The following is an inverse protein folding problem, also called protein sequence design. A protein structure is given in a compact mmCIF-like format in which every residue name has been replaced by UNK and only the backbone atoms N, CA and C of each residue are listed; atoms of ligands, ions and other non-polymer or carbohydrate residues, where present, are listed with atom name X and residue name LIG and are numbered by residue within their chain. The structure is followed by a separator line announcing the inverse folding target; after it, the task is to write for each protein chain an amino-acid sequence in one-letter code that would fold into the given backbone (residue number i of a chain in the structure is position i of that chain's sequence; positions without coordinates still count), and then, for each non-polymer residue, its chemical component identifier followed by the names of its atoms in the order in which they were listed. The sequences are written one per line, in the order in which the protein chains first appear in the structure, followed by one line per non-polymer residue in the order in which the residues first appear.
data_IF_250524186909
#
_entry.id   IF_250524186909
#
_cell.length_a   1.000
_cell.length_b   1.000
_cell.length_c   1.000
_cell.angle_alpha   90.00
_cell.angle_beta   90.00
_cell.angle_gamma   90.00
#
_symmetry.space_group_name_H-M   'P 1'
#
loop_
_entity.id
_entity.type
_entity.pdbx_description
1 polymer ?
#
# COMPACT_ATOMS: atom_id res chain seq x y z
N UNK A 1 6.30 15.36 31.96
CA UNK A 1 5.57 14.33 31.47
C UNK A 1 5.96 12.96 31.33
N UNK A 2 6.10 11.99 31.70
CA UNK A 2 6.84 11.01 31.32
C UNK A 2 5.96 10.34 29.57
N UNK A 3 7.49 9.99 29.64
CA UNK A 3 7.36 9.56 27.87
C UNK A 3 6.83 7.81 27.90
N UNK A 4 5.54 7.76 28.35
CA UNK A 4 5.40 6.32 28.60
C UNK A 4 6.18 5.68 27.45
N UNK A 5 6.89 4.53 27.65
CA UNK A 5 7.69 3.89 26.67
C UNK A 5 7.25 2.68 25.68
N UNK A 6 6.69 3.42 24.50
CA UNK A 6 6.78 2.77 23.46
C UNK A 6 6.85 1.16 23.22
N UNK A 7 5.94 0.06 23.19
CA UNK A 7 5.50 -1.53 23.82
C UNK A 7 5.52 -1.37 21.86
N UNK A 8 6.42 -1.20 20.92
CA UNK A 8 5.84 -1.72 19.61
C UNK A 8 5.90 -2.93 19.41
N UNK A 9 4.74 -3.83 18.79
CA UNK A 9 5.02 -5.29 18.38
C UNK A 9 4.34 -5.19 16.98
N UNK A 10 5.15 -5.63 15.58
CA UNK A 10 4.73 -6.45 14.67
C UNK A 10 3.75 -7.86 14.74
N UNK A 11 2.37 -7.73 13.71
CA UNK A 11 2.25 -9.30 14.04
C UNK A 11 0.81 -9.12 12.68
N UNK A 12 0.20 -10.16 12.30
CA UNK A 12 -0.39 -10.19 11.89
C UNK A 12 -2.20 -9.69 11.91
N UNK A 13 -2.68 -9.31 11.11
CA UNK A 13 -3.85 -8.68 11.51
C UNK A 13 -5.01 -9.52 11.60
N UNK A 14 -5.51 -9.41 12.77
CA UNK A 14 -6.71 -10.15 13.47
C UNK A 14 -8.23 -10.11 13.21
N UNK A 15 -9.30 -10.73 12.62
CA UNK A 15 -11.03 -10.42 12.81
C UNK A 15 -11.21 -9.35 13.95
N UNK A 16 -10.25 -10.09 15.04
CA UNK A 16 -10.90 -9.10 16.46
C UNK A 16 -10.59 -7.80 16.41
N UNK A 17 -9.34 -7.53 15.50
CA UNK A 17 -8.90 -6.37 15.23
C UNK A 17 -9.37 -5.05 14.80
N UNK A 18 -10.66 -5.47 13.26
CA UNK A 18 -11.55 -4.56 12.90
C UNK A 18 -12.18 -3.51 13.62
N UNK A 19 -12.45 -3.46 14.88
CA UNK A 19 -12.94 -2.43 15.48
C UNK A 19 -12.04 -1.29 15.30
N UNK A 20 -11.01 -1.36 15.82
CA UNK A 20 -9.81 -0.55 15.92
C UNK A 20 -9.26 0.06 14.49
N UNK A 21 -8.96 -1.29 13.75
CA UNK A 21 -8.99 -1.06 12.36
C UNK A 21 -10.04 0.22 11.52
N UNK A 22 -11.24 -0.18 11.88
CA UNK A 22 -12.36 0.77 11.47
C UNK A 22 -11.81 2.41 12.01
N UNK A 23 -11.62 2.58 13.23
CA UNK A 23 -11.20 3.38 13.85
C UNK A 23 -10.09 4.23 13.15
N UNK A 24 -9.61 3.74 12.85
CA UNK A 24 -8.04 3.90 12.21
C UNK A 24 -8.30 4.44 10.59
N UNK A 25 -8.98 3.79 9.87
CA UNK A 25 -9.66 4.03 8.20
C UNK A 25 -10.40 4.99 8.54
N UNK A 26 -11.42 5.61 9.11
CA UNK A 26 -11.83 6.74 9.55
C UNK A 26 -11.38 7.67 9.45
N UNK A 27 -9.74 7.72 10.36
CA UNK A 27 -9.54 9.08 10.81
C UNK A 27 -8.66 9.20 9.61
N UNK A 28 -8.31 8.15 8.66
CA UNK A 28 -7.00 8.48 7.67
C UNK A 28 -8.32 8.79 6.82
N UNK A 29 -9.39 8.03 6.54
CA UNK A 29 -9.98 8.32 5.30
C UNK A 29 -11.44 9.26 5.01
N UNK A 30 -11.19 10.27 6.03
CA UNK A 30 -11.90 11.37 6.11
C UNK A 30 -12.30 12.28 4.43
N UNK A 31 -11.51 12.01 3.77
CA UNK A 31 -11.98 12.58 2.06
C UNK A 31 -12.02 11.21 1.38
N UNK A 32 -12.16 10.44 1.65
CA UNK A 32 -12.38 9.21 0.93
C UNK A 32 -12.57 7.68 1.01
N UNK A 33 -13.65 7.50 0.76
CA UNK A 33 -14.98 6.24 0.58
C UNK A 33 -14.74 5.75 2.08
N UNK A 34 -14.24 6.08 2.91
CA UNK A 34 -14.42 5.79 4.18
C UNK A 34 -13.60 4.34 4.61
N UNK A 35 -14.31 3.91 5.70
CA UNK A 35 -13.38 2.45 6.38
C UNK A 35 -13.87 1.53 5.02
N UNK A 36 -13.03 0.14 4.77
CA UNK A 36 -13.15 -1.15 4.45
C UNK A 36 -14.37 -1.66 4.95
N UNK A 37 -15.34 -2.21 3.88
CA UNK A 37 -16.44 -3.11 4.79
C UNK A 37 -15.43 -4.10 5.96
N UNK A 38 -16.09 -4.94 7.03
CA UNK A 38 -15.67 -6.03 7.89
C UNK A 38 -15.32 -7.01 6.82
N UNK A 39 -16.59 -7.26 6.14
CA UNK A 39 -16.31 -8.54 5.10
C UNK A 39 -15.44 -8.71 4.45
N UNK A 40 -14.98 -7.26 3.49
CA UNK A 40 -13.41 -7.60 2.89
C UNK A 40 -12.60 -7.26 3.78
N UNK A 41 -12.44 -6.80 4.77
CA UNK A 41 -10.71 -7.32 5.50
C UNK A 41 -11.16 -8.77 6.21
N UNK A 42 -12.02 -9.56 6.73
CA UNK A 42 -12.68 -10.77 6.94
C UNK A 42 -12.13 -11.53 6.00
N UNK A 43 -12.45 -11.66 4.53
CA UNK A 43 -12.06 -12.53 3.40
C UNK A 43 -10.44 -11.92 3.12
N UNK A 44 -9.75 -10.80 2.88
CA UNK A 44 -8.49 -10.80 3.07
C UNK A 44 -7.60 -11.33 3.52
N UNK A 45 -8.05 -11.28 5.22
CA UNK A 45 -7.47 -11.95 6.26
C UNK A 45 -7.96 -13.87 5.93
N UNK A 46 -9.11 -14.65 5.36
CA UNK A 46 -9.05 -15.73 5.58
C UNK A 46 -8.37 -16.20 3.94
N UNK A 47 -7.45 -15.32 2.90
CA UNK A 47 -7.35 -15.67 1.54
C UNK A 47 -5.69 -15.48 1.77
N UNK A 48 -5.34 -14.32 2.56
CA UNK A 48 -4.04 -14.26 2.49
C UNK A 48 -3.63 -13.17 4.24
N UNK A 49 -3.59 -14.36 4.63
CA UNK A 49 -3.31 -13.69 6.57
C UNK A 49 -1.67 -12.98 6.33
N UNK A 50 -1.30 -13.73 5.93
CA UNK A 50 0.32 -12.85 6.01
C UNK A 50 0.51 -11.91 5.45
N UNK A 51 -0.11 -11.17 4.59
CA UNK A 51 0.07 -9.84 3.77
C UNK A 51 -0.49 -8.75 4.64
N UNK A 52 -1.66 -8.92 5.43
CA UNK A 52 -2.46 -8.19 7.04
C UNK A 52 -1.42 -7.78 7.69
N UNK A 53 -0.25 -7.01 8.04
CA UNK A 53 0.51 -6.76 8.78
C UNK A 53 -0.16 -5.62 9.51
N UNK A 54 0.22 -5.60 10.99
CA UNK A 54 -0.22 -4.40 11.80
C UNK A 54 0.57 -4.37 13.15
N UNK A 55 1.04 -2.94 13.37
CA UNK A 55 1.60 -2.41 14.23
C UNK A 55 0.65 -2.65 15.72
N UNK A 56 1.15 -2.88 16.74
CA UNK A 56 0.53 -2.84 18.02
C UNK A 56 1.97 -1.53 18.72
N UNK A 57 0.95 -0.91 19.77
CA UNK A 57 1.54 -0.70 21.15
C UNK A 57 0.62 -0.45 22.47
N UNK A 58 0.55 -2.04 23.12
CA UNK A 58 0.64 -2.12 24.41
C UNK A 58 -1.16 -2.49 23.94
N UNK A 59 -1.70 -3.28 22.63
CA UNK A 59 -2.84 -3.61 22.62
C UNK A 59 -3.66 -2.82 21.48
N UNK A 60 -2.99 -1.51 21.47
CA UNK A 60 -3.34 -0.45 20.75
C UNK A 60 -3.28 -0.90 19.06
N UNK A 61 -3.97 -0.78 18.67
CA UNK A 61 -3.67 -1.03 17.22
C UNK A 61 -3.06 0.70 16.69
N UNK A 62 -1.74 1.03 16.02
CA UNK A 62 -1.20 1.74 15.51
C UNK A 62 -0.69 2.06 14.31
N UNK A 63 -0.56 1.22 13.54
CA UNK A 63 -0.35 0.91 12.22
C UNK A 63 -0.72 0.05 11.19
N UNK A 64 -1.12 -0.13 10.27
CA UNK A 64 -1.73 -1.30 9.68
C UNK A 64 -1.04 -1.44 7.78
N UNK A 65 -0.86 -2.70 7.32
CA UNK A 65 -0.79 -2.41 5.90
C UNK A 65 -1.35 -3.55 5.26
N UNK A 66 -2.38 -3.45 4.12
CA UNK A 66 -3.25 -4.29 3.28
C UNK A 66 -2.99 -4.83 2.53
N UNK A 67 -2.65 -6.31 1.71
CA UNK A 67 -1.49 -6.77 0.70
C UNK A 67 -2.54 -7.58 -0.19
N UNK A 68 -2.54 -7.49 -1.41
CA UNK A 68 -2.92 -8.73 -2.11
C UNK A 68 -1.99 -9.30 -2.71
N UNK A 69 -2.22 -10.52 -3.20
CA UNK A 69 -1.39 -11.22 -4.11
C UNK A 69 -1.63 -11.46 -5.42
N UNK A 70 -1.12 -10.74 -6.55
CA UNK A 70 -1.54 -11.20 -7.69
C UNK A 70 -0.30 -11.33 -9.13
N UNK A 71 -1.15 -11.46 -10.25
CA UNK A 71 -0.35 -11.51 -11.10
C UNK A 71 0.49 -10.20 -11.98
N UNK A 72 1.92 -10.48 -11.52
CA UNK A 72 2.84 -9.13 -11.68
C UNK A 72 2.32 -8.94 -13.87
N UNK A 73 2.01 -10.01 -14.48
CA UNK A 73 1.86 -9.74 -15.97
C UNK A 73 0.61 -8.31 -15.75
N UNK A 74 -0.54 -8.65 -15.28
CA UNK A 74 -1.67 -8.34 -15.11
C UNK A 74 -1.15 -6.49 -14.57
N UNK A 75 -0.99 -6.76 -13.41
CA UNK A 75 -0.54 -5.33 -12.62
C UNK A 75 0.55 -4.57 -12.54
N UNK A 76 1.27 -5.00 -13.61
CA UNK A 76 2.16 -3.96 -13.73
C UNK A 76 1.98 -3.22 -15.51
N UNK A 77 0.99 -3.75 -15.64
CA UNK A 77 0.24 -2.76 -17.03
C UNK A 77 -0.32 -1.61 -16.26
N UNK A 78 -0.92 -0.67 -17.21
CA UNK A 78 -1.91 0.05 -16.69
C UNK A 78 -3.26 -0.35 -15.99
N UNK A 79 -3.87 -0.09 -15.00
CA UNK A 79 -5.28 -0.39 -14.26
C UNK A 79 -5.67 0.65 -13.57
N UNK A 80 -6.54 0.40 -13.25
CA UNK A 80 -7.31 1.31 -12.21
C UNK A 80 -7.62 0.44 -10.72
N UNK A 81 -7.76 1.15 -9.75
CA UNK A 81 -8.49 0.71 -8.23
C UNK A 81 -9.42 -0.39 -8.25
N UNK A 82 -10.11 -0.32 -8.93
CA UNK A 82 -11.37 -0.83 -9.15
C UNK A 82 -11.15 -2.26 -9.94
N UNK A 83 -10.12 -2.43 -10.67
CA UNK A 83 -9.65 -3.69 -11.27
C UNK A 83 -9.08 -4.82 -9.86
N UNK A 84 -8.58 -4.09 -8.80
CA UNK A 84 -8.60 -4.90 -7.83
C UNK A 84 -9.36 -5.28 -6.89
N UNK A 85 -10.87 -4.80 -6.83
CA UNK A 85 -11.80 -5.18 -6.72
C UNK A 85 -12.84 -6.04 -7.35
N UNK A 86 -12.98 -6.54 -6.88
CA UNK A 86 -14.23 -8.30 -6.78
C UNK A 86 -15.59 -7.60 -7.30
N UNK A 87 -16.46 -8.20 -7.53
CA UNK A 87 -17.77 -7.82 -7.09
C UNK A 87 -18.39 -8.59 -5.51
N UNK A 88 -18.66 -8.04 -5.41
CA UNK A 88 -19.07 -7.97 -3.68
C UNK A 88 -17.88 -7.29 -2.85
N UNK A 89 -17.47 -6.50 -3.24
CA UNK A 89 -16.25 -5.67 -2.48
C UNK A 89 -15.24 -6.38 -2.11
N UNK A 90 -14.82 -7.93 -2.45
CA UNK A 90 -13.81 -8.46 -2.22
C UNK A 90 -12.32 -7.99 -3.29
N UNK A 91 -11.05 -8.06 -2.33
CA UNK A 91 -10.18 -8.11 -3.24
C UNK A 91 -9.72 -9.51 -3.69
N UNK A 92 -8.94 -8.69 -4.98
CA UNK A 92 -8.53 -9.77 -5.96
C UNK A 92 -7.35 -10.79 -5.60
N UNK A 93 -7.73 -11.92 -5.14
CA UNK A 93 -6.47 -12.54 -4.71
C UNK A 93 -6.15 -14.02 -5.79
N UNK A 94 -5.15 -13.74 -6.09
CA UNK A 94 -4.48 -15.32 -6.87
C UNK A 94 -3.40 -16.22 -6.18
N UNK A 95 -4.03 -17.42 -5.47
CA UNK A 95 -2.92 -18.07 -4.60
C UNK A 95 -1.64 -18.55 -6.01
N UNK A 96 -1.63 -18.64 -7.16
CA UNK A 96 -0.57 -18.67 -8.02
C UNK A 96 0.19 -16.97 -8.47
N UNK A 97 -0.19 -16.46 -7.70
CA UNK A 97 0.14 -15.07 -8.24
C UNK A 97 1.95 -14.87 -8.03
N UNK A 98 2.56 -14.31 -8.69
CA UNK A 98 3.97 -13.78 -8.06
C UNK A 98 4.47 -12.86 -8.00
N UNK A 99 3.15 -12.09 -7.30
CA UNK A 99 3.76 -10.41 -6.83
C UNK A 99 2.62 -10.41 -5.66
N UNK A 100 3.50 -9.53 -4.49
CA UNK A 100 2.61 -8.58 -3.93
C UNK A 100 1.64 -6.94 -4.52
N UNK A 101 0.68 -6.63 -3.88
CA UNK A 101 0.35 -5.50 -4.08
C UNK A 101 -0.18 -5.12 -3.14
N UNK A 102 0.71 -3.68 -2.71
CA UNK A 102 0.49 -2.86 -1.06
C UNK A 102 -1.06 -1.80 -1.77
N UNK A 103 -2.10 -2.45 -0.96
CA UNK A 103 -3.31 -1.98 -1.33
C UNK A 103 -3.10 -0.68 -0.10
N UNK A 104 -3.21 -0.96 0.76
CA UNK A 104 -3.31 0.24 1.56
C UNK A 104 -1.67 0.31 2.76
N UNK A 105 -1.48 1.38 3.31
CA UNK A 105 -1.00 2.13 4.76
C UNK A 105 -1.37 2.75 5.59
N UNK A 106 -2.13 2.28 6.86
CA UNK A 106 -2.53 3.30 7.50
C UNK A 106 -1.55 3.49 8.96
N UNK A 107 -1.53 4.71 9.33
CA UNK A 107 -0.92 4.98 10.76
C UNK A 107 -1.50 6.10 11.22
N UNK A 108 -1.70 5.78 12.36
CA UNK A 108 -2.96 6.44 13.61
C UNK A 108 -1.64 7.99 14.12
N UNK A 109 -2.30 9.03 13.63
CA UNK A 109 -1.72 10.27 13.60
C UNK A 109 -1.05 10.61 14.86
N UNK A 110 -1.28 10.22 16.32
CA UNK A 110 -0.10 10.74 17.21
C UNK A 110 0.95 9.93 17.09
N UNK A 111 0.99 8.57 16.14
CA UNK A 111 1.73 7.56 15.94
C UNK A 111 2.73 8.50 14.80
N UNK A 112 2.44 9.31 13.93
CA UNK A 112 3.39 9.78 12.99
C UNK A 112 4.91 10.40 13.78
N UNK A 113 5.79 10.09 12.44
CA UNK A 113 7.23 10.76 13.02
C UNK A 113 7.92 9.06 13.67
N UNK A 114 6.89 8.19 13.80
CA UNK A 114 7.94 7.03 14.65
C UNK A 114 8.54 5.82 13.87
N UNK A 115 8.81 6.30 12.27
CA UNK A 115 8.82 5.59 11.18
C UNK A 115 8.10 4.11 11.17
N UNK A 116 6.72 3.97 11.13
CA UNK A 116 6.09 3.09 11.70
C UNK A 116 5.72 2.35 10.32
N UNK A 117 5.21 3.47 9.37
CA UNK A 117 5.22 3.18 7.67
C UNK A 117 6.27 2.41 7.50
N UNK A 118 7.82 2.85 7.84
CA UNK A 118 8.86 2.40 6.96
C UNK A 118 8.96 0.74 7.90
N UNK A 119 8.72 0.25 9.07
CA UNK A 119 8.77 -0.75 9.44
C UNK A 119 7.76 -1.61 8.49
N UNK A 120 6.75 -0.97 8.23
CA UNK A 120 5.44 -1.95 7.89
C UNK A 120 6.04 -2.24 6.41
N UNK A 121 6.52 -1.07 5.64
CA UNK A 121 7.06 -1.43 4.25
C UNK A 121 8.39 -2.43 4.32
N UNK A 122 8.82 -2.37 5.13
CA UNK A 122 10.22 -3.74 5.53
C UNK A 122 9.54 -4.89 5.79
N UNK A 123 8.64 -4.76 6.50
CA UNK A 123 7.94 -6.57 6.64
C UNK A 123 7.16 -6.87 5.76
N UNK A 124 6.94 -5.85 4.73
CA UNK A 124 6.21 -6.38 3.66
C UNK A 124 7.50 -6.98 2.53
N UNK A 125 8.44 -6.54 2.32
CA UNK A 125 9.43 -6.89 1.76
C UNK A 125 9.70 -7.40 2.37
N UNK A 126 10.22 -8.43 3.42
CA UNK A 126 10.27 -9.32 4.28
C UNK A 126 9.52 -10.46 3.66
N UNK A 127 8.14 -10.44 3.51
CA UNK A 127 7.33 -11.42 3.43
C UNK A 127 7.26 -11.43 1.99
N UNK A 128 7.89 -10.56 0.96
CA UNK A 128 7.89 -10.51 -0.60
C UNK A 128 8.98 -11.83 -0.94
N UNK A 129 10.24 -11.44 -0.15
CA UNK A 129 11.52 -12.49 -0.15
C UNK A 129 11.23 -14.36 0.52
N UNK A 130 10.34 -13.99 1.40
CA UNK A 130 10.16 -15.52 1.82
C UNK A 130 9.28 -16.04 1.47
N UNK A 131 8.53 -15.39 0.58
CA UNK A 131 7.32 -16.21 -0.37
C UNK A 131 8.23 -16.32 -1.73
N UNK A 132 9.16 -16.10 -2.16
CA UNK A 132 10.00 -15.90 -3.51
C UNK A 132 8.97 -14.96 -4.71
N UNK A 133 8.17 -14.06 -3.97
CA UNK A 133 7.15 -12.87 -4.74
C UNK A 133 8.62 -12.39 -5.56
N UNK A 134 7.74 -11.87 -6.86
CA UNK A 134 8.79 -11.28 -8.09
C UNK A 134 9.13 -9.61 -7.42
N UNK A 135 8.21 -8.94 -7.11
CA UNK A 135 7.93 -8.25 -6.91
C UNK A 135 6.83 -7.34 -5.46
N UNK A 136 7.36 -6.34 -5.42
CA UNK A 136 5.88 -5.50 -4.46
C UNK A 136 5.10 -4.21 -5.41
N UNK A 137 4.15 -4.12 -6.04
CA UNK A 137 3.33 -3.35 -6.97
C UNK A 137 2.13 -2.45 -5.68
N UNK A 138 2.42 -1.20 -6.26
CA UNK A 138 1.33 -0.05 -5.79
C UNK A 138 0.95 0.80 -6.53
N UNK A 139 0.20 0.81 -6.45
CA UNK A 139 -0.61 2.75 -7.07
C UNK A 139 -0.52 3.67 -6.13
N UNK A 140 0.39 4.56 -6.12
CA UNK A 140 0.50 5.55 -5.22
C UNK A 140 0.22 6.77 -5.29
N UNK A 141 -1.20 7.08 -4.89
CA UNK A 141 -1.88 8.64 -4.80
C UNK A 141 -0.60 9.83 -4.93
N UNK A 142 -0.71 10.63 -5.53
CA UNK A 142 -0.05 12.08 -5.80
C UNK A 142 -0.97 13.49 -4.96
N UNK A 143 -1.28 13.11 -3.63
CA UNK A 143 -2.28 13.96 -2.93
C UNK A 143 -1.88 15.48 -3.20
N UNK A 144 -0.47 16.12 -3.37
CA UNK A 144 0.09 17.16 -3.37
C UNK A 144 -0.24 17.67 -5.05
N UNK A 145 -0.71 17.00 -5.98
CA UNK A 145 -0.53 17.58 -7.63
C UNK A 145 -1.45 18.17 -7.17
N UNK A 146 -2.69 18.40 -6.81
CA UNK A 146 -3.68 19.23 -6.73
C UNK A 146 -3.59 20.79 -6.53
N UNK A 147 -2.36 21.16 -5.91
CA UNK A 147 -1.80 22.41 -6.08
C UNK A 147 -0.84 22.60 -7.00
N UNK A 148 -0.56 21.41 -7.90
CA UNK A 148 0.24 22.19 -9.26
C UNK A 148 -0.29 22.29 -10.54
N UNK A 149 -1.37 21.18 -10.22
CA UNK A 149 -2.37 20.80 -11.25
C UNK A 149 -2.37 21.88 -12.44
N UNK A 150 -2.79 23.42 -12.30
CA UNK A 150 -2.65 24.61 -13.14
C UNK A 150 -1.20 24.91 -13.88
N UNK A 151 -0.40 24.25 -13.27
CA UNK A 151 1.05 24.95 -13.69
C UNK A 151 1.87 23.88 -14.54
N UNK A 152 1.47 22.20 -14.25
CA UNK A 152 1.65 21.34 -14.62
C UNK A 152 0.95 19.86 -14.91
N UNK A 153 1.42 19.00 -15.57
CA UNK A 153 0.90 17.91 -16.23
C UNK A 153 1.22 16.88 -15.16
N UNK A 154 0.49 15.82 -14.72
CA UNK A 154 0.87 15.38 -13.30
C UNK A 154 1.89 14.32 -13.66
N UNK A 155 2.90 13.96 -15.01
CA UNK A 155 4.24 13.73 -15.58
C UNK A 155 5.03 14.01 -14.68
N UNK A 156 5.62 15.38 -15.17
CA UNK A 156 5.94 16.51 -14.92
C UNK A 156 6.60 16.84 -13.15
N UNK A 157 5.19 16.78 -12.51
CA UNK A 157 4.96 16.59 -11.28
C UNK A 157 5.98 15.64 -10.34
N UNK A 158 5.38 14.24 -11.12
CA UNK A 158 6.55 13.33 -10.46
C UNK A 158 7.65 13.56 -10.86
N UNK A 159 8.05 13.64 -11.60
CA UNK A 159 9.58 13.74 -12.09
C UNK A 159 10.22 14.51 -10.91
N UNK A 160 9.94 16.30 -10.84
CA UNK A 160 9.98 17.08 -9.89
C UNK A 160 10.29 16.56 -8.59
N UNK A 161 8.70 15.95 -7.91
CA UNK A 161 8.88 15.12 -7.01
C UNK A 161 10.22 13.39 -6.95
N UNK A 162 10.41 13.44 -7.72
CA UNK A 162 11.58 12.60 -7.85
C UNK A 162 13.02 12.84 -7.72
N UNK A 163 12.86 14.21 -8.12
CA UNK A 163 14.47 15.45 -8.10
C UNK A 163 14.06 15.63 -6.81
N UNK A 164 13.11 15.49 -5.72
CA UNK A 164 13.15 16.23 -4.35
C UNK A 164 13.09 17.64 -5.06
N UNK A 165 12.52 18.07 -5.89
CA UNK A 165 12.48 19.60 -6.59
C UNK A 165 10.90 19.91 -5.69
N UNK A 166 10.10 18.89 -5.86
CA UNK A 166 8.78 19.16 -4.70
C UNK A 166 8.55 18.28 -3.93
N UNK A 167 7.87 18.57 -2.80
CA UNK A 167 7.76 16.91 -1.60
C UNK A 167 5.92 16.60 -1.99
N UNK A 168 5.68 15.46 -2.16
CA UNK A 168 4.82 14.57 -2.18
C UNK A 168 4.37 14.03 -0.94
N UNK A 169 3.70 14.37 -0.05
CA UNK A 169 3.30 13.06 1.44
C UNK A 169 3.52 11.96 0.87
N UNK A 170 2.80 11.47 0.03
CA UNK A 170 3.22 9.95 -0.57
C UNK A 170 3.91 9.04 -1.02
N UNK A 171 4.16 9.78 -2.72
CA UNK A 171 4.86 9.41 -3.66
C UNK A 171 6.66 9.77 -2.91
N UNK A 172 6.98 11.16 -2.09
CA UNK A 172 8.35 10.94 -1.80
C UNK A 172 8.36 10.08 -0.36
N UNK A 173 7.31 9.50 0.51
CA UNK A 173 7.71 8.60 1.18
C UNK A 173 8.15 6.93 0.54
N UNK A 174 7.29 6.55 -0.34
CA UNK A 174 7.29 5.79 -1.11
C UNK A 174 8.59 5.32 -1.83
N UNK A 175 9.14 6.56 -2.37
CA UNK A 175 10.55 6.80 -3.17
C UNK A 175 11.60 6.53 -1.58
N UNK A 176 11.72 6.58 -0.89
CA UNK A 176 12.75 7.04 0.40
C UNK A 176 12.68 5.12 0.87
N UNK A 177 11.23 4.69 0.48
CA UNK A 177 11.60 3.40 0.81
C UNK A 177 11.91 2.41 -0.35
N UNK A 178 12.81 2.72 -1.25
CA UNK A 178 13.44 2.09 -2.56
C UNK A 178 12.24 1.67 -3.29
N UNK A 179 11.20 2.08 -4.04
CA UNK A 179 10.37 1.97 -4.65
C UNK A 179 10.80 2.51 -5.98
N UNK A 180 10.25 2.79 -6.98
CA UNK A 180 10.82 3.39 -8.27
C UNK A 180 9.37 3.41 -9.12
N UNK A 181 9.13 4.41 -9.89
CA UNK A 181 7.99 4.88 -10.72
C UNK A 181 8.58 3.88 -11.81
N UNK A 182 7.09 3.36 -12.30
CA UNK A 182 7.27 2.72 -13.44
C UNK A 182 6.17 3.60 -14.33
N UNK A 183 5.60 3.64 -13.88
CA UNK A 183 4.40 4.46 -14.90
C UNK A 183 3.48 5.17 -14.00
N UNK A 184 2.69 6.47 -15.15
CA UNK A 184 1.67 7.06 -14.89
C UNK A 184 0.38 6.05 -14.50
N UNK A 185 -0.29 5.98 -13.60
CA UNK A 185 -1.63 5.91 -13.51
C UNK A 185 -2.70 6.80 -13.82
N UNK A 186 -4.05 6.58 -15.23
CA UNK A 186 -5.37 7.69 -14.87
C UNK A 186 -6.13 7.03 -14.63
N UNK A 187 -6.89 7.87 -14.00
CA UNK A 187 -8.45 7.20 -13.38
C UNK A 187 -8.29 6.44 -12.19
N UNK A 188 -7.12 5.97 -11.87
CA UNK A 188 -6.86 4.94 -10.59
C UNK A 188 -7.53 5.06 -9.37
N UNK A 189 -7.98 6.12 -8.95
CA UNK A 189 -9.48 6.08 -8.31
C UNK A 189 -10.14 7.98 -8.51
N UNK A 190 -10.98 7.43 -9.24
CA UNK A 190 -11.36 8.62 -9.80
C UNK A 190 -12.02 10.02 -8.99
N UNK A 191 -12.98 9.52 -8.22
CA UNK A 191 -12.61 10.12 -6.99
C UNK A 191 -11.57 11.24 -6.30
N UNK A 192 -10.67 10.87 -6.28
CA UNK A 192 -9.38 11.54 -5.63
C UNK A 192 -9.28 12.71 -5.83
N UNK A 193 -10.06 13.96 -5.48
CA UNK A 193 -9.76 15.02 -6.04
C UNK A 193 -8.43 16.05 -5.65
N UNK A 194 -7.81 14.99 -4.72
CA UNK A 194 -6.29 15.58 -4.27
C UNK A 194 -5.20 14.79 -5.44
N UNK A 195 -5.06 14.33 -6.04
CA UNK A 195 -4.31 13.62 -6.59
C UNK A 195 -5.15 13.60 -8.41
N UNK A 196 -6.25 14.39 -8.49
CA UNK A 196 -6.82 14.29 -9.36
C UNK A 196 -7.33 13.10 -10.73
N UNK A 197 -7.48 12.34 -9.39
CA UNK A 197 -7.64 10.70 -10.20
C UNK A 197 -6.11 10.24 -10.91
N UNK A 198 -5.26 10.35 -10.82
CA UNK A 198 -3.70 9.83 -10.92
C UNK A 198 -3.46 9.24 -9.65
N UNK A 199 -2.16 8.33 -10.28
CA UNK A 199 -1.56 7.69 -9.28
C UNK A 199 -0.66 7.13 -10.16
N UNK A 200 0.84 6.93 -9.23
CA UNK A 200 1.99 6.34 -9.74
C UNK A 200 1.94 4.61 -9.89
N UNK A 201 2.15 3.83 -10.88
CA UNK A 201 2.35 2.79 -10.48
C UNK A 201 4.05 2.69 -9.84
N UNK A 202 4.40 1.81 -9.04
CA UNK A 202 5.23 1.96 -8.37
C UNK A 202 5.69 0.29 -7.99
N UNK A 203 7.00 0.26 -8.50
CA UNK A 203 7.79 -1.29 -8.00
C UNK A 203 8.22 -1.19 -6.97
N UNK A 204 8.85 -2.00 -6.12
CA UNK A 204 9.94 -2.82 -5.21
C UNK A 204 10.08 -3.84 -6.28
N UNK A 205 11.23 -4.42 -6.80
CA UNK A 205 12.26 -5.26 -7.17
C UNK A 205 12.51 -6.30 -6.52
N UNK A 206 12.06 -7.89 -5.85
CA UNK A 206 12.99 -8.37 -4.96
C UNK A 206 13.96 -9.43 -5.82
N UNK A 207 15.08 -8.65 -5.61
CA UNK A 207 16.18 -8.94 -6.55
C UNK A 207 17.03 -10.55 -5.61
N UNK A 208 16.39 -11.05 -5.08
CA UNK A 208 16.41 -12.47 -4.95
C UNK A 208 15.01 -13.66 -5.61
N UNK A 209 14.52 -13.18 -6.29
CA UNK A 209 13.44 -13.28 -6.99
C UNK A 209 14.01 -14.66 -7.60
N UNK A 210 14.21 -15.88 -7.15
CA UNK A 210 14.22 -17.38 -8.07
C UNK A 210 12.83 -17.44 -9.02
N UNK A 211 12.72 -17.43 -10.56
CA UNK A 211 11.98 -17.68 -11.23
C UNK A 211 11.88 -19.43 -11.10
N UNK A 212 10.60 -20.02 -10.99
CA UNK A 212 10.42 -21.32 -11.28
C UNK A 212 11.36 -21.97 -12.54
N UNK A 213 12.04 -22.95 -12.25
CA UNK A 213 12.84 -23.64 -12.99
C UNK A 213 11.82 -24.28 -13.85
N UNK A 214 12.19 -23.53 -15.33
CA UNK A 214 11.29 -24.24 -16.39
C UNK A 214 12.14 -25.20 -16.58
N UNK A 215 10.97 -26.40 -16.81
CA UNK A 215 11.55 -27.73 -17.39
C UNK A 215 11.79 -27.80 -18.38
N UNK A 216 12.74 -27.75 -18.82
CA UNK A 216 12.93 -28.07 -20.36
C UNK A 216 12.36 -29.52 -20.67
N UNK A 217 11.49 -29.36 -21.50
CA UNK A 217 10.91 -30.71 -22.02
C UNK A 217 11.71 -30.89 -23.38
#
# INVERSE_FOLDING_TARGET
MAHDELHLQTRNLELRDYPQLKELMDQVYQDIGGAWPRDTIKHMIEKFPDGQICIEDNGKLVAVALTARVDYQRFSNPHTYDDLVMKNDRILYNPEGDTLYGLDVFIHPDYRGYRLGRRLYDARKELCRSLNMRAILAGGRIPGYRQYADQMNPAEYIKQVHRKEIYDPILSFQLSNDFQVKRLLHKYIPEDEKSKGYATLLEWNNIMFEPPSSVLE
#
